data_IF_653664016345
#
_entry.id   IF_653664016345
#
_cell.length_a   1.000
_cell.length_b   1.000
_cell.length_c   1.000
_cell.angle_alpha   90.00
_cell.angle_beta   90.00
_cell.angle_gamma   90.00
#
_symmetry.space_group_name_H-M   'P 1'
#
loop_
_entity.id
_entity.type
_entity.pdbx_description
1 polymer ?
#
# COMPACT_ATOMS: atom_id res chain seq x y z
N UNK A 1 6.57 16.10 26.22
CA UNK A 1 5.78 14.95 24.91
C UNK A 1 3.81 15.41 24.66
N UNK A 2 3.74 15.52 23.40
CA UNK A 2 2.17 15.80 22.82
C UNK A 2 1.19 15.01 23.62
N UNK A 3 0.20 15.22 23.69
CA UNK A 3 -0.98 14.01 24.53
C UNK A 3 -2.15 14.32 23.87
N UNK A 4 -2.83 12.87 23.16
CA UNK A 4 -3.55 13.08 22.02
C UNK A 4 -5.01 12.40 22.61
N UNK A 5 -6.27 12.99 22.95
CA UNK A 5 -7.25 12.32 23.68
C UNK A 5 -8.26 12.17 22.50
N UNK A 6 -8.69 10.82 22.12
CA UNK A 6 -9.31 10.45 21.11
C UNK A 6 -10.93 10.58 22.04
N UNK A 7 -11.87 11.54 21.74
CA UNK A 7 -13.61 11.22 22.65
C UNK A 7 -13.94 10.37 21.25
N UNK A 8 -15.23 9.83 22.07
CA UNK A 8 -16.49 9.07 21.07
C UNK A 8 -15.77 8.64 20.06
N UNK A 9 -14.99 7.53 20.11
CA UNK A 9 -14.06 6.21 18.66
C UNK A 9 -15.59 5.30 19.57
N UNK A 10 -15.99 5.13 18.08
CA UNK A 10 -17.33 3.90 18.25
C UNK A 10 -16.09 2.51 18.66
N UNK A 11 -16.96 1.68 19.40
CA UNK A 11 -16.57 0.86 20.07
C UNK A 11 -16.00 -0.27 18.74
N UNK A 12 -16.60 -0.21 17.72
CA UNK A 12 -15.67 -1.22 16.67
C UNK A 12 -14.42 -0.85 16.27
N UNK A 13 -14.11 -0.03 16.71
CA UNK A 13 -12.79 0.92 16.14
C UNK A 13 -11.97 0.51 17.18
N UNK A 14 -12.13 0.59 18.53
CA UNK A 14 -11.55 0.37 19.82
C UNK A 14 -11.06 -1.20 19.63
N UNK A 15 -11.83 -2.03 19.27
CA UNK A 15 -12.18 -3.32 18.90
C UNK A 15 -10.67 -3.64 18.01
N UNK A 16 -10.77 -2.77 16.92
CA UNK A 16 -10.15 -3.38 15.69
C UNK A 16 -8.67 -2.70 16.20
N UNK A 17 -8.93 -1.53 16.93
CA UNK A 17 -7.05 -1.33 16.91
C UNK A 17 -6.76 -1.93 18.05
N UNK A 18 -7.56 -2.74 18.65
CA UNK A 18 -7.00 -3.66 19.99
C UNK A 18 -6.24 -4.56 19.40
N UNK A 19 -7.32 -5.27 18.40
CA UNK A 19 -6.73 -6.59 17.78
C UNK A 19 -5.89 -6.43 16.80
N UNK A 20 -5.55 -5.48 16.29
CA UNK A 20 -4.11 -4.61 15.45
C UNK A 20 -2.96 -5.03 16.68
N UNK A 21 -3.12 -4.17 17.26
CA UNK A 21 -2.24 -3.97 18.48
C UNK A 21 -1.10 -4.97 18.86
N UNK A 22 -2.45 -6.18 19.20
CA UNK A 22 -1.78 -7.41 19.64
C UNK A 22 -1.57 -8.57 18.62
N UNK A 23 -1.77 -8.56 17.85
CA UNK A 23 -1.19 -9.10 16.40
C UNK A 23 0.91 -8.62 16.50
N UNK A 24 0.43 -7.57 15.98
CA UNK A 24 1.92 -6.64 16.53
C UNK A 24 3.06 -6.44 16.98
N UNK A 25 2.18 -7.44 18.20
CA UNK A 25 2.99 -7.52 19.55
C UNK A 25 3.03 -5.93 20.35
N UNK A 26 1.99 -4.71 19.92
CA UNK A 26 2.36 -3.67 20.61
C UNK A 26 1.49 -3.51 21.64
N UNK A 27 1.28 -2.03 22.45
CA UNK A 27 0.57 -1.46 23.01
C UNK A 27 -0.23 -0.83 22.15
N UNK A 28 -1.97 -0.71 22.56
CA UNK A 28 -2.43 -0.11 21.56
C UNK A 28 -2.29 1.37 21.15
N UNK A 29 -1.62 2.22 22.25
CA UNK A 29 -0.85 3.32 22.21
C UNK A 29 -0.03 3.39 21.48
N UNK A 30 1.14 2.64 21.40
CA UNK A 30 1.99 2.33 20.36
C UNK A 30 1.46 2.24 19.00
N UNK A 31 0.27 1.38 18.72
CA UNK A 31 0.18 1.09 17.48
C UNK A 31 -0.67 2.46 16.88
N UNK A 32 -1.89 3.32 17.92
CA UNK A 32 -2.40 4.18 17.06
C UNK A 32 -0.88 5.27 16.79
N UNK A 33 0.09 5.31 17.25
CA UNK A 33 1.17 6.52 17.30
C UNK A 33 1.57 5.63 15.98
N UNK A 34 1.48 4.92 15.69
CA UNK A 34 2.27 4.12 14.28
C UNK A 34 1.25 4.31 13.38
N UNK A 35 0.06 4.04 13.31
CA UNK A 35 -0.80 4.23 12.13
C UNK A 35 -0.59 5.70 12.16
N UNK A 36 -0.88 6.81 13.37
CA UNK A 36 -0.91 8.18 13.08
C UNK A 36 0.07 8.57 12.21
N UNK A 37 1.83 8.14 12.48
CA UNK A 37 2.71 8.23 11.81
C UNK A 37 3.05 7.98 10.31
N UNK A 38 2.36 7.16 9.72
CA UNK A 38 2.11 6.26 8.54
C UNK A 38 1.46 7.10 7.98
N UNK A 39 0.17 7.55 8.20
CA UNK A 39 -0.86 8.09 7.40
C UNK A 39 -0.10 9.60 7.13
N UNK A 40 0.53 10.59 8.22
CA UNK A 40 0.71 11.70 8.10
C UNK A 40 2.27 12.30 8.23
N UNK A 41 3.02 11.35 8.14
CA UNK A 41 4.52 11.42 7.97
C UNK A 41 4.87 10.89 6.55
N UNK A 42 4.30 9.40 6.15
CA UNK A 42 4.41 8.72 5.09
C UNK A 42 4.00 9.83 3.91
N UNK A 43 5.04 10.20 3.14
CA UNK A 43 4.62 10.44 1.75
C UNK A 43 4.23 9.73 0.65
N UNK A 44 2.43 9.66 1.20
CA UNK A 44 2.11 8.75 0.22
C UNK A 44 2.29 9.21 -1.68
N UNK A 45 3.43 9.06 -2.66
CA UNK A 45 3.42 9.37 -3.83
C UNK A 45 2.12 8.94 -4.61
N UNK A 46 1.91 10.23 -4.87
CA UNK A 46 0.07 10.32 -5.53
C UNK A 46 0.29 9.27 -6.52
N UNK A 47 -0.45 8.76 -7.15
CA UNK A 47 -0.65 7.70 -8.59
C UNK A 47 -0.06 8.22 -9.49
N UNK A 48 -0.37 9.57 -9.76
CA UNK A 48 0.92 10.33 -10.53
C UNK A 48 2.05 10.17 -11.05
N UNK A 49 2.91 9.61 -9.74
CA UNK A 49 3.90 9.55 -9.58
C UNK A 49 4.47 8.29 -10.38
N UNK A 50 3.50 7.44 -10.37
CA UNK A 50 3.98 6.27 -10.74
C UNK A 50 3.82 6.19 -12.34
N UNK A 51 3.21 6.82 -12.86
CA UNK A 51 3.08 7.15 -14.65
C UNK A 51 4.30 7.59 -14.68
N UNK A 52 4.97 8.67 -14.06
CA UNK A 52 6.52 9.85 -13.80
C UNK A 52 7.42 8.04 -13.72
N UNK A 53 7.35 7.50 -12.85
CA UNK A 53 8.48 6.73 -12.12
C UNK A 53 8.24 5.74 -13.74
N UNK A 54 7.00 5.18 -14.15
CA UNK A 54 7.31 4.23 -15.57
C UNK A 54 8.02 5.02 -16.40
N UNK A 55 7.73 6.23 -17.02
CA UNK A 55 8.37 6.96 -17.89
C UNK A 55 10.12 7.54 -17.37
N UNK A 56 10.49 7.61 -16.22
CA UNK A 56 11.84 7.40 -16.12
C UNK A 56 12.08 5.92 -16.04
N UNK A 57 11.80 5.18 -15.81
CA UNK A 57 12.42 3.40 -16.37
C UNK A 57 12.39 3.07 -17.82
N UNK A 58 11.72 3.79 -18.45
CA UNK A 58 11.96 3.35 -19.61
C UNK A 58 12.15 5.09 -20.52
N UNK A 59 12.82 5.79 -19.72
CA UNK A 59 13.28 6.75 -20.81
C UNK A 59 12.46 7.27 -21.29
N UNK A 60 10.86 7.27 -21.30
CA UNK A 60 9.83 7.79 -22.24
C UNK A 60 9.36 6.65 -23.28
N UNK A 61 10.36 5.95 -23.79
CA UNK A 61 10.37 4.63 -24.61
C UNK A 61 10.03 3.30 -24.07
N UNK A 62 8.29 3.96 -23.72
CA UNK A 62 7.60 2.86 -23.61
C UNK A 62 7.19 1.88 -24.73
N UNK A 63 7.80 0.29 -24.33
CA UNK A 63 7.55 -0.60 -24.93
C UNK A 63 6.11 -1.06 -25.47
N UNK A 64 5.92 -0.75 -26.74
CA UNK A 64 4.07 -1.14 -27.23
C UNK A 64 4.04 -2.66 -27.19
N UNK A 65 2.65 -3.41 -26.75
CA UNK A 65 2.20 -4.49 -27.03
C UNK A 65 2.58 -5.30 -25.94
N UNK A 66 3.33 -5.18 -24.89
CA UNK A 66 3.98 -5.81 -23.51
C UNK A 66 2.26 -6.92 -23.10
N UNK A 67 1.52 -6.36 -23.32
CA UNK A 67 0.20 -7.44 -22.66
C UNK A 67 0.11 -8.79 -24.60
N UNK A 68 0.17 -7.83 -25.34
CA UNK A 68 -0.13 -8.91 -26.34
C UNK A 68 0.85 -9.73 -26.31
N UNK A 69 2.12 -9.74 -26.53
CA UNK A 69 3.39 -10.47 -26.36
C UNK A 69 3.04 -11.51 -25.27
N UNK A 70 2.89 -11.28 -24.00
CA UNK A 70 2.75 -11.82 -22.79
C UNK A 70 1.53 -12.88 -22.84
N UNK A 71 0.38 -12.34 -23.35
CA UNK A 71 -0.73 -13.19 -23.50
C UNK A 71 -0.51 -14.76 -24.93
N UNK A 72 0.45 -13.80 -25.71
CA UNK A 72 0.78 -15.20 -26.65
C UNK A 72 1.52 -15.68 -26.31
N UNK A 73 2.62 -15.66 -25.59
CA UNK A 73 3.45 -16.40 -25.16
C UNK A 73 2.85 -17.92 -23.59
N UNK A 74 1.77 -17.37 -23.26
CA UNK A 74 1.32 -18.04 -22.28
C UNK A 74 -0.03 -19.03 -23.16
N UNK A 75 -0.24 -18.60 -24.29
CA UNK A 75 -1.18 -19.56 -25.11
C UNK A 75 0.00 -20.27 -26.23
N UNK A 76 0.62 -20.18 -26.07
CA UNK A 76 1.89 -21.54 -26.85
C UNK A 76 2.36 -21.96 -25.86
N UNK A 77 2.89 -21.95 -24.38
CA UNK A 77 3.04 -22.71 -23.69
C UNK A 77 1.88 -24.13 -23.18
N UNK A 78 0.45 -23.38 -23.74
CA UNK A 78 -0.61 -23.82 -22.97
C UNK A 78 -1.02 -25.04 -24.19
N UNK A 79 -0.25 -24.56 -25.38
CA UNK A 79 -0.02 -25.44 -26.06
C UNK A 79 1.19 -26.86 -26.60
N UNK A 80 2.00 -26.64 -26.00
CA UNK A 80 2.90 -27.24 -25.89
C UNK A 80 2.94 -27.90 -24.61
N UNK A 81 2.31 -28.16 -23.82
CA UNK A 81 1.70 -28.93 -22.18
C UNK A 81 0.48 -29.68 -22.87
#
# INVERSE_FOLDING_TARGET
MPTLTIRNLPDSVHAALRRQAQQDGLSVEAEVRKILTDVCIMDRKPIASLQQLVDQLYHGQKPANVVEHLIQERRLEAKNE
#
